data_IF_926586700666
#
_entry.id   IF_926586700666
#
_cell.length_a   1.000
_cell.length_b   1.000
_cell.length_c   1.000
_cell.angle_alpha   90.00
_cell.angle_beta   90.00
_cell.angle_gamma   90.00
#
_symmetry.space_group_name_H-M   'P 1'
#
loop_
_entity.id
_entity.type
_entity.pdbx_description
1 polymer ?
#
# COMPACT_ATOMS: atom_id res chain seq x y z
N UNK A 1 4.36 -7.51 -31.64
CA UNK A 1 4.52 -7.98 -30.40
C UNK A 1 3.80 -7.43 -29.84
N UNK A 2 3.38 -8.77 -28.98
CA UNK A 2 2.46 -8.38 -28.08
C UNK A 2 2.52 -7.74 -26.91
N UNK A 3 1.60 -6.68 -26.25
CA UNK A 3 1.40 -5.92 -25.13
C UNK A 3 0.77 -6.52 -23.72
N UNK A 4 1.42 -5.77 -23.14
CA UNK A 4 1.54 -6.22 -21.29
C UNK A 4 -0.32 -5.40 -21.49
N UNK A 5 -0.16 -5.80 -19.76
CA UNK A 5 -1.54 -4.81 -19.18
C UNK A 5 -0.94 -3.95 -19.24
N UNK A 6 0.42 -3.30 -18.09
CA UNK A 6 0.94 -2.05 -18.25
C UNK A 6 1.15 -1.07 -19.38
N UNK A 7 1.65 -1.72 -20.56
CA UNK A 7 2.26 -1.26 -22.01
C UNK A 7 0.85 -1.21 -22.63
N UNK A 8 -0.57 -1.50 -22.37
CA UNK A 8 -1.89 -1.07 -23.25
C UNK A 8 -2.36 -0.25 -22.21
N UNK A 9 -2.23 0.17 -20.63
CA UNK A 9 -2.99 1.14 -19.83
C UNK A 9 -1.60 2.46 -20.55
N UNK A 10 -1.05 2.68 -20.73
CA UNK A 10 0.37 3.37 -21.28
C UNK A 10 0.27 3.83 -22.34
N UNK A 11 0.06 2.94 -23.50
CA UNK A 11 -0.25 3.19 -24.63
C UNK A 11 -1.61 3.93 -25.03
N UNK A 12 -2.75 3.79 -24.71
CA UNK A 12 -4.12 4.30 -24.28
C UNK A 12 -3.91 5.63 -24.21
N UNK A 13 -3.29 5.41 -23.03
CA UNK A 13 -3.17 7.01 -21.97
C UNK A 13 -2.21 8.22 -22.79
N UNK A 14 -1.14 7.29 -23.65
CA UNK A 14 -0.47 8.36 -24.64
C UNK A 14 -0.99 8.67 -25.94
N UNK A 15 -2.19 8.28 -26.35
CA UNK A 15 -2.74 8.08 -27.37
C UNK A 15 -2.16 7.61 -29.01
N UNK A 16 -1.44 6.35 -28.30
CA UNK A 16 -0.38 5.59 -29.34
C UNK A 16 -1.06 4.03 -29.48
N UNK A 17 -1.53 3.58 -30.58
CA UNK A 17 -1.86 2.23 -30.76
C UNK A 17 -1.24 1.34 -30.24
N UNK A 18 0.40 0.89 -29.78
CA UNK A 18 1.27 0.20 -29.20
C UNK A 18 2.73 1.23 -28.59
N UNK A 19 3.36 0.51 -27.90
CA UNK A 19 3.78 0.65 -27.16
C UNK A 19 5.43 -0.08 -26.80
N UNK A 20 6.78 0.29 -26.43
CA UNK A 20 7.84 -0.66 -26.81
C UNK A 20 8.02 -0.52 -24.93
N UNK A 21 9.26 -1.90 -24.44
CA UNK A 21 9.80 -1.41 -23.56
C UNK A 21 11.20 -0.29 -23.57
N UNK A 22 11.15 0.89 -22.75
CA UNK A 22 11.85 1.76 -23.07
C UNK A 22 11.52 2.90 -23.69
N UNK A 23 10.77 2.78 -24.46
CA UNK A 23 9.87 4.14 -24.93
C UNK A 23 9.52 4.85 -24.12
N UNK A 24 9.81 6.86 -24.49
CA UNK A 24 9.49 7.61 -23.68
C UNK A 24 8.27 8.01 -24.20
N UNK A 25 7.41 8.16 -23.82
CA UNK A 25 6.01 8.47 -24.07
C UNK A 25 5.87 10.11 -23.18
N UNK A 26 4.54 10.26 -23.13
CA UNK A 26 4.15 11.76 -22.27
C UNK A 26 2.28 11.01 -22.75
N UNK A 27 1.44 11.00 -20.77
CA UNK A 27 0.56 10.00 -21.03
C UNK A 27 -0.14 10.87 -20.30
N UNK A 28 -1.29 10.91 -20.44
CA UNK A 28 -2.73 11.95 -19.84
C UNK A 28 -2.78 10.92 -18.55
N UNK A 29 -3.30 11.97 -17.34
CA UNK A 29 -3.75 11.61 -15.69
C UNK A 29 -5.19 11.52 -15.57
N UNK A 30 -5.23 10.21 -14.88
CA UNK A 30 -7.14 9.99 -14.57
C UNK A 30 -6.69 10.80 -12.93
N UNK A 31 -5.47 10.26 -12.47
CA UNK A 31 -6.17 11.01 -10.96
C UNK A 31 -3.99 11.27 -10.42
N UNK A 32 -4.36 12.38 -9.74
CA UNK A 32 -2.98 12.72 -9.03
C UNK A 32 -2.59 12.80 -7.47
N UNK A 33 -2.14 12.06 -6.74
CA UNK A 33 -2.48 11.84 -5.51
C UNK A 33 -1.45 13.03 -4.41
N UNK A 34 -1.70 13.43 -3.81
CA UNK A 34 -0.86 14.41 -2.80
C UNK A 34 -0.96 14.04 -1.17
N UNK A 35 -0.61 14.22 -0.47
CA UNK A 35 -0.72 13.89 1.07
C UNK A 35 0.08 15.09 1.58
N UNK A 36 0.64 15.25 3.25
CA UNK A 36 0.67 16.39 3.82
C UNK A 36 2.16 16.20 4.03
N UNK A 37 2.69 15.46 3.60
CA UNK A 37 4.30 15.28 3.50
C UNK A 37 4.81 15.95 2.45
N UNK A 38 4.37 16.03 1.23
CA UNK A 38 4.82 15.51 -0.35
C UNK A 38 3.84 16.81 -1.03
N UNK A 39 2.73 17.09 -0.53
CA UNK A 39 1.56 18.14 -0.95
C UNK A 39 2.80 19.21 -1.19
N UNK A 40 2.87 19.72 0.27
CA UNK A 40 3.39 21.20 0.69
C UNK A 40 4.75 21.66 -0.45
N UNK A 41 5.49 20.13 -1.03
CA UNK A 41 6.58 20.55 -1.09
C UNK A 41 6.47 20.44 -3.03
N UNK A 42 5.20 20.14 -3.38
CA UNK A 42 5.19 20.29 -4.64
C UNK A 42 3.91 21.09 -5.07
N UNK A 43 3.27 22.04 -4.16
CA UNK A 43 2.58 23.23 -4.27
C UNK A 43 3.44 24.32 -4.20
N UNK A 44 4.43 24.18 -3.44
CA UNK A 44 5.89 25.43 -3.44
C UNK A 44 6.19 25.54 -4.78
N UNK A 45 6.71 24.08 -5.64
CA UNK A 45 7.32 23.98 -7.01
C UNK A 45 6.15 24.98 -7.99
N UNK A 46 4.85 24.28 -7.45
CA UNK A 46 3.66 25.16 -8.47
C UNK A 46 3.87 26.23 -8.30
N UNK A 47 3.68 26.88 -6.95
CA UNK A 47 3.82 28.56 -7.26
C UNK A 47 4.72 29.34 -7.81
N UNK A 48 5.83 28.73 -8.35
CA UNK A 48 7.30 29.00 -8.91
C UNK A 48 6.85 29.79 -10.84
N UNK A 49 5.39 28.30 -11.06
CA UNK A 49 5.46 28.65 -12.54
C UNK A 49 4.47 29.21 -12.93
N UNK A 50 4.48 30.00 -13.98
CA UNK A 50 3.33 30.59 -14.77
C UNK A 50 1.82 30.35 -14.54
N UNK A 51 1.76 29.19 -14.93
CA UNK A 51 0.24 28.65 -14.74
C UNK A 51 0.54 27.93 -13.67
N UNK A 52 -0.45 28.24 -12.55
CA UNK A 52 -0.87 27.92 -11.38
C UNK A 52 -2.10 27.46 -11.24
N UNK A 53 -2.81 27.47 -11.89
CA UNK A 53 -4.95 26.87 -11.93
C UNK A 53 -4.18 24.75 -12.37
N UNK A 54 -5.00 24.33 -11.44
CA UNK A 54 -5.03 22.44 -11.32
C UNK A 54 -5.29 22.64 -13.01
N UNK A 55 -4.98 21.76 -13.82
CA UNK A 55 -5.45 21.03 -14.65
C UNK A 55 -7.20 20.50 -14.65
N UNK A 56 -7.50 19.76 -13.50
CA UNK A 56 -8.98 19.44 -13.54
C UNK A 56 -8.56 19.29 -11.61
N UNK A 57 -9.57 20.14 -11.05
CA UNK A 57 -9.91 20.03 -9.83
C UNK A 57 -10.74 18.92 -8.99
N UNK A 58 -11.26 17.96 -10.19
CA UNK A 58 -11.89 16.52 -9.70
C UNK A 58 -10.80 15.46 -9.83
N UNK A 59 -9.84 15.51 -10.25
CA UNK A 59 -8.55 14.81 -11.26
C UNK A 59 -7.64 14.85 -9.98
N UNK A 60 -7.54 15.44 -8.49
CA UNK A 60 -6.84 15.97 -7.91
C UNK A 60 -7.32 15.37 -6.22
N UNK A 61 -6.49 14.12 -5.52
CA UNK A 61 -6.68 13.97 -4.30
C UNK A 61 -5.60 14.39 -3.51
N UNK A 62 -6.04 15.05 -2.04
CA UNK A 62 -5.30 15.75 -1.19
C UNK A 62 -5.69 14.88 -0.07
N UNK A 63 -4.90 13.99 0.28
CA UNK A 63 -5.15 13.49 1.90
C UNK A 63 -4.19 14.00 3.10
N UNK A 64 -3.98 14.92 3.69
CA UNK A 64 -3.68 15.01 5.09
C UNK A 64 -3.36 13.47 5.80
N UNK A 65 -3.25 12.31 5.96
CA UNK A 65 -2.77 11.11 6.56
C UNK A 65 -2.02 10.75 7.27
N UNK A 66 -0.78 11.53 6.73
CA UNK A 66 0.70 11.22 7.69
C UNK A 66 0.88 11.52 9.30
N UNK A 67 0.90 12.89 9.16
CA UNK A 67 1.10 13.54 10.58
C UNK A 67 0.03 14.26 10.76
N UNK A 68 -1.62 13.78 10.41
CA UNK A 68 -2.63 14.11 10.76
C UNK A 68 -3.56 13.21 11.79
N UNK A 69 -4.27 13.25 12.81
CA UNK A 69 -4.14 14.37 13.74
C UNK A 69 -2.65 15.30 14.03
N UNK A 70 -2.16 16.78 13.92
CA UNK A 70 -1.33 17.13 13.81
C UNK A 70 -0.62 16.67 15.36
N UNK A 71 0.24 16.43 14.95
CA UNK A 71 1.75 15.96 16.70
C UNK A 71 2.00 17.03 16.78
N UNK A 72 2.73 17.63 15.93
CA UNK A 72 3.30 19.59 15.89
C UNK A 72 3.25 20.63 15.36
N UNK A 73 3.38 21.72 15.58
CA UNK A 73 3.37 23.28 14.93
C UNK A 73 3.29 22.85 13.44
N UNK A 74 4.33 22.59 13.53
CA UNK A 74 5.18 21.88 11.76
C UNK A 74 3.70 21.31 10.70
N UNK A 75 3.64 20.32 11.49
CA UNK A 75 2.68 19.05 11.07
C UNK A 75 1.59 20.12 10.41
N UNK A 76 0.95 20.62 11.60
CA UNK A 76 -0.01 21.48 11.37
C UNK A 76 0.21 22.59 10.46
N UNK A 77 1.75 23.22 10.03
CA UNK A 77 1.41 24.10 9.06
C UNK A 77 1.70 23.45 7.49
N UNK A 78 1.69 22.31 7.79
CA UNK A 78 1.70 21.22 6.47
C UNK A 78 0.87 20.88 5.90
N UNK A 79 0.02 20.44 6.90
CA UNK A 79 -1.85 20.41 6.81
C UNK A 79 -2.77 21.39 6.15
N UNK A 80 -2.38 22.53 7.08
CA UNK A 80 -2.88 24.20 6.74
C UNK A 80 -2.29 24.57 5.32
N UNK A 81 -1.78 24.18 4.28
CA UNK A 81 -0.35 24.30 3.38
C UNK A 81 -1.82 23.77 2.22
N UNK A 82 -1.56 22.49 2.15
CA UNK A 82 -2.84 21.56 1.67
C UNK A 82 -3.88 21.82 1.60
N UNK A 83 -4.76 21.98 2.68
CA UNK A 83 -5.76 22.51 2.53
C UNK A 83 -6.34 23.88 2.14
N UNK A 84 -5.27 25.38 2.28
CA UNK A 84 -5.58 26.42 1.48
C UNK A 84 -5.00 26.39 0.25
N UNK A 85 -4.59 25.66 0.23
CA UNK A 85 -4.23 25.35 -1.38
C UNK A 85 -5.67 24.27 -2.35
N UNK A 86 -6.24 23.44 -1.82
CA UNK A 86 -6.94 22.86 -2.23
C UNK A 86 -8.71 23.73 -2.43
N UNK A 87 -8.45 24.59 -0.99
CA UNK A 87 -9.85 25.57 -1.25
C UNK A 87 -9.53 26.62 -2.48
N UNK A 88 -8.25 27.59 -2.54
CA UNK A 88 -7.58 28.21 -3.53
C UNK A 88 -8.01 27.48 -5.25
N UNK A 89 -7.60 26.47 -4.93
CA UNK A 89 -8.18 25.81 -6.32
C UNK A 89 -9.23 24.86 -6.46
N UNK A 90 -10.00 24.90 -5.97
CA UNK A 90 -11.63 24.24 -5.61
C UNK A 90 -11.16 22.62 -5.61
N UNK A 91 -10.76 21.64 -5.33
CA UNK A 91 -10.48 20.48 -5.92
C UNK A 91 -11.39 19.92 -4.61
N UNK A 92 -11.96 18.85 -5.14
CA UNK A 92 -13.43 18.40 -4.89
C UNK A 92 -12.95 17.70 -3.92
N UNK A 93 -11.72 16.15 -4.18
CA UNK A 93 -11.44 15.65 -3.60
C UNK A 93 -9.96 15.84 -2.23
N UNK A 94 -10.26 16.63 -1.65
CA UNK A 94 -9.65 17.44 -0.32
C UNK A 94 -10.28 16.34 1.12
N UNK A 95 -9.51 15.68 1.64
CA UNK A 95 -9.53 14.65 2.80
C UNK A 95 -9.80 15.20 3.89
N UNK A 96 -10.17 15.96 5.33
CA UNK A 96 -10.23 16.63 6.10
C UNK A 96 -10.13 15.78 7.78
N UNK A 97 -9.03 15.78 8.71
CA UNK A 97 -9.47 15.12 9.52
C UNK A 97 -11.16 15.00 9.98
N UNK A 98 -11.18 13.74 9.98
CA UNK A 98 -12.75 13.13 10.18
C UNK A 98 -13.36 12.88 9.02
N UNK A 99 -13.05 13.29 8.12
CA UNK A 99 -13.10 12.46 6.86
C UNK A 99 -11.64 11.22 5.91
N UNK A 100 -10.83 12.18 6.71
CA UNK A 100 -9.21 11.01 6.18
C UNK A 100 -9.58 9.89 6.49
N UNK A 101 -8.61 9.21 5.33
CA UNK A 101 -8.11 7.83 6.02
C UNK A 101 -6.45 7.65 5.42
N UNK A 102 -5.98 6.78 5.22
CA UNK A 102 -4.64 6.54 4.85
C UNK A 102 -5.23 6.36 3.02
N UNK A 103 -4.51 6.97 2.74
CA UNK A 103 -4.55 7.71 1.52
C UNK A 103 -4.44 6.52 0.16
N UNK A 104 -4.16 5.32 0.40
CA UNK A 104 -3.94 4.11 -0.50
C UNK A 104 -5.04 3.10 -0.01
N UNK A 105 -5.76 3.44 1.36
CA UNK A 105 -6.91 2.66 1.71
C UNK A 105 -8.26 3.46 0.99
N UNK A 106 -8.43 4.73 1.43
CA UNK A 106 -8.71 5.60 1.08
C UNK A 106 -9.58 6.30 -0.38
N UNK A 107 -8.25 6.32 -1.08
CA UNK A 107 -8.65 6.29 -2.65
C UNK A 107 -9.47 5.52 -3.19
N UNK A 108 -9.03 4.11 -2.97
CA UNK A 108 -10.40 2.77 -3.66
C UNK A 108 -11.62 3.27 -2.87
N UNK A 109 -11.43 3.48 -1.77
CA UNK A 109 -12.69 3.37 -0.88
C UNK A 109 -14.17 4.27 -1.57
N UNK A 110 -13.40 5.08 -1.78
CA UNK A 110 -13.70 6.55 -2.19
C UNK A 110 -14.17 6.62 -3.71
N UNK A 111 -13.96 5.47 -4.55
CA UNK A 111 -14.23 5.05 -6.25
C UNK A 111 -13.36 6.02 -6.70
N UNK A 112 -12.38 6.26 -6.49
CA UNK A 112 -11.44 7.67 -7.07
C UNK A 112 -10.53 7.20 -8.22
N UNK A 113 -10.51 5.93 -8.24
CA UNK A 113 -10.01 4.88 -9.05
C UNK A 113 -10.30 3.76 -9.43
N UNK A 114 -10.40 3.66 -10.78
CA UNK A 114 -10.96 2.34 -11.18
C UNK A 114 -9.93 1.36 -12.37
N UNK A 115 -10.01 0.75 -12.92
CA UNK A 115 -8.80 -0.59 -13.53
C UNK A 115 -9.51 0.44 -15.59
N UNK A 116 -8.11 0.28 -15.83
CA UNK A 116 -7.57 1.00 -17.03
C UNK A 116 -7.33 2.62 -16.69
N UNK A 117 -7.18 3.03 -15.64
CA UNK A 117 -6.51 4.35 -15.41
C UNK A 117 -5.65 4.61 -15.38
N UNK A 118 -4.78 5.57 -15.29
CA UNK A 118 -3.47 6.09 -14.78
C UNK A 118 -3.21 6.97 -13.57
N UNK A 119 -2.09 6.74 -12.39
CA UNK A 119 -2.45 7.35 -11.46
C UNK A 119 -0.94 7.65 -11.00
N UNK A 120 -0.55 9.05 -10.80
CA UNK A 120 0.72 9.16 -9.86
C UNK A 120 0.26 9.91 -8.31
N UNK A 121 1.37 9.57 -7.89
CA UNK A 121 1.29 10.27 -6.39
C UNK A 121 2.89 10.52 -5.69
N UNK A 122 3.09 11.24 -5.06
CA UNK A 122 4.11 11.66 -4.47
C UNK A 122 4.29 11.33 -3.31
N UNK A 123 3.97 9.80 -3.10
CA UNK A 123 3.87 8.59 -2.51
C UNK A 123 4.38 7.37 -3.21
N UNK A 124 5.41 6.66 -2.76
CA UNK A 124 5.74 5.12 -3.28
C UNK A 124 4.77 4.41 -3.41
N UNK A 125 3.70 4.58 -2.55
CA UNK A 125 2.86 3.06 -2.37
C UNK A 125 1.53 3.44 -3.56
N UNK A 126 1.82 4.71 -4.31
CA UNK A 126 0.98 4.80 -5.10
C UNK A 126 0.45 3.57 -5.71
N UNK A 127 1.35 2.64 -5.90
CA UNK A 127 1.43 1.49 -7.28
C UNK A 127 0.53 0.40 -6.35
N UNK A 128 -0.07 0.94 -5.12
CA UNK A 128 -1.48 -0.13 -4.59
C UNK A 128 -2.48 -0.19 -5.28
N UNK A 129 -3.02 0.70 -6.73
CA UNK A 129 -3.97 0.81 -7.07
C UNK A 129 -4.26 0.04 -8.44
N UNK A 130 -3.11 -0.95 -8.59
CA UNK A 130 -2.41 -1.99 -9.48
C UNK A 130 -3.56 -3.39 -9.52
N UNK A 131 -3.84 -3.16 -7.78
CA UNK A 131 -4.68 -4.19 -7.52
C UNK A 131 -5.98 -4.43 -7.96
N UNK A 132 -6.47 -3.22 -8.84
CA UNK A 132 -7.70 -2.53 -9.51
C UNK A 132 -7.21 -2.90 -11.28
N UNK A 133 -6.37 -2.95 -11.65
CA UNK A 133 -6.23 -3.23 -12.80
C UNK A 133 -5.92 -1.60 -13.35
N UNK A 134 -5.13 -1.15 -12.47
CA UNK A 134 -4.95 0.63 -13.16
C UNK A 134 -3.48 0.47 -12.58
N UNK A 135 -2.69 1.18 -13.85
CA UNK A 135 -1.16 1.61 -14.06
C UNK A 135 -1.06 2.90 -12.60
N UNK A 136 -0.48 2.39 -11.34
CA UNK A 136 -0.40 3.49 -10.96
C UNK A 136 1.06 3.22 -9.91
N UNK A 137 1.67 4.56 -10.01
CA UNK A 137 3.82 4.58 -9.43
C UNK A 137 3.59 6.12 -8.86
N UNK A 138 4.45 5.79 -7.95
CA UNK A 138 5.00 6.89 -7.09
C UNK A 138 6.18 7.96 -8.12
N UNK A 139 6.06 9.18 -7.93
CA UNK A 139 7.05 10.10 -8.60
C UNK A 139 7.60 11.03 -7.80
N UNK A 140 8.04 12.03 -7.95
CA UNK A 140 8.91 13.08 -7.34
C UNK A 140 7.85 14.15 -6.69
N UNK A 141 8.00 15.21 -5.86
CA UNK A 141 6.46 15.32 -5.63
C UNK A 141 6.94 16.89 -6.73
N UNK A 142 7.99 17.58 -7.89
CA UNK A 142 8.50 17.63 -8.80
C UNK A 142 7.40 17.57 -9.71
N UNK A 143 7.47 16.41 -9.94
CA UNK A 143 6.91 15.58 -11.01
C UNK A 143 5.34 15.30 -11.05
N UNK A 144 5.15 15.44 -9.37
CA UNK A 144 3.27 15.12 -9.05
C UNK A 144 2.97 16.84 -9.14
N UNK A 145 3.71 17.54 -8.70
CA UNK A 145 2.98 19.20 -9.34
C UNK A 145 3.64 19.37 -10.43
N UNK A 146 3.92 18.86 -11.64
CA UNK A 146 3.53 19.51 -12.63
C UNK A 146 2.42 18.84 -12.93
N UNK A 147 2.22 17.27 -12.95
CA UNK A 147 1.28 16.60 -13.21
C UNK A 147 -0.17 17.38 -12.84
N UNK A 148 -0.37 17.96 -11.53
CA UNK A 148 -1.11 18.88 -11.10
C UNK A 148 -2.04 19.72 -12.10
N UNK A 149 -0.74 20.47 -12.64
CA UNK A 149 -0.93 21.51 -13.68
C UNK A 149 -1.36 21.59 -15.47
N UNK A 150 -0.31 20.14 -15.67
CA UNK A 150 -0.90 19.64 -16.58
C UNK A 150 -1.78 18.81 -17.10
N UNK A 151 -1.91 17.95 -16.51
CA UNK A 151 -3.01 16.90 -16.08
C UNK A 151 -1.88 15.33 -17.20
N UNK A 152 -0.89 15.49 -17.25
CA UNK A 152 0.49 15.10 -18.35
C UNK A 152 1.42 14.61 -17.16
N UNK A 153 1.98 13.32 -17.42
CA UNK A 153 3.44 12.85 -16.85
C UNK A 153 4.09 11.99 -18.33
N UNK A 154 5.51 12.48 -18.10
CA UNK A 154 6.26 10.93 -19.30
C UNK A 154 6.93 9.92 -18.25
N UNK A 155 6.77 8.95 -19.38
CA UNK A 155 7.42 7.74 -18.72
C UNK A 155 8.21 7.22 -19.63
N UNK A 156 9.23 6.40 -19.15
CA UNK A 156 10.03 5.64 -20.01
C UNK A 156 8.89 4.33 -19.52
N UNK A 157 8.42 3.55 -20.49
CA UNK A 157 7.54 2.03 -20.73
C UNK A 157 8.21 1.25 -19.96
N UNK A 158 8.03 0.58 -18.82
CA UNK A 158 8.69 -0.36 -18.34
C UNK A 158 8.71 -2.01 -19.38
N UNK A 159 9.77 -2.83 -19.04
CA UNK A 159 9.45 -3.84 -19.04
C UNK A 159 8.70 -5.13 -18.00
N UNK A 160 8.20 -6.02 -18.32
CA UNK A 160 7.50 -6.90 -17.19
C UNK A 160 7.82 -8.03 -16.71
N UNK A 161 7.93 -8.30 -15.37
CA UNK A 161 8.06 -9.64 -15.23
C UNK A 161 6.52 -10.25 -14.69
N UNK A 162 6.03 -11.20 -15.08
CA UNK A 162 5.40 -12.33 -14.89
C UNK A 162 5.65 -12.81 -13.70
N UNK A 163 4.37 -12.65 -12.80
CA UNK A 163 4.48 -13.38 -11.37
C UNK A 163 3.40 -14.42 -11.19
N UNK A 164 3.42 -15.25 -12.04
CA UNK A 164 2.82 -16.60 -12.10
C UNK A 164 1.94 -17.29 -10.88
N UNK A 165 0.87 -17.18 -9.67
CA UNK A 165 0.58 -17.65 -8.59
C UNK A 165 -0.29 -18.53 -9.23
N UNK A 166 -0.06 -19.84 -8.25
CA UNK A 166 -0.64 -21.44 -8.37
C UNK A 166 -1.17 -21.60 -7.50
N UNK A 167 -2.68 -22.50 -6.86
CA UNK A 167 -2.70 -22.96 -6.13
C UNK A 167 -3.87 -21.98 -4.84
N UNK A 168 -3.84 -22.49 -3.64
CA UNK A 168 -4.99 -21.52 -2.76
C UNK A 168 -3.84 -21.05 -1.47
N UNK A 169 -4.28 -20.10 -1.37
CA UNK A 169 -3.45 -20.11 0.15
C UNK A 169 -3.85 -20.76 1.58
N UNK A 170 -2.83 -21.29 2.01
CA UNK A 170 -3.27 -21.83 3.31
C UNK A 170 -4.14 -20.88 4.32
N UNK A 171 -4.84 -21.50 5.44
CA UNK A 171 -4.82 -20.90 6.46
C UNK A 171 -3.76 -20.21 7.11
N UNK A 172 -4.16 -18.79 7.75
CA UNK A 172 -2.66 -17.94 8.05
C UNK A 172 -2.36 -17.61 7.35
N UNK A 173 -1.89 -17.36 5.79
CA UNK A 173 -1.25 -16.95 4.85
C UNK A 173 -2.27 -15.78 4.03
N UNK A 174 -1.65 -14.93 3.79
CA UNK A 174 -2.40 -13.59 3.26
C UNK A 174 -1.28 -12.96 2.31
N UNK A 175 -1.89 -12.27 1.67
CA UNK A 175 -1.04 -11.39 0.82
C UNK A 175 0.22 -10.89 0.94
N UNK A 176 0.17 -10.34 2.35
CA UNK A 176 1.27 -10.14 2.71
C UNK A 176 2.59 -10.93 2.20
N UNK A 177 2.58 -12.26 2.87
CA UNK A 177 2.96 -13.25 2.82
C UNK A 177 3.53 -13.54 1.71
N UNK A 178 2.64 -13.30 0.78
CA UNK A 178 3.04 -13.74 -0.79
C UNK A 178 3.90 -12.79 -1.58
N UNK A 179 3.98 -11.26 -1.26
CA UNK A 179 4.57 -10.29 -1.64
C UNK A 179 6.31 -10.33 -0.54
N UNK A 180 6.25 -10.50 0.37
CA UNK A 180 7.34 -10.94 1.43
C UNK A 180 8.23 -12.56 0.62
N UNK A 181 7.44 -13.47 0.54
CA UNK A 181 8.10 -14.32 -0.08
C UNK A 181 9.09 -13.54 -1.69
N UNK A 182 7.90 -13.23 -2.62
CA UNK A 182 8.58 -12.28 -3.81
C UNK A 182 9.60 -11.43 -3.89
N UNK A 183 9.36 -10.98 -2.68
CA UNK A 183 11.38 -10.15 -2.58
C UNK A 183 11.95 -10.21 -1.86
N UNK A 184 11.89 -11.81 -1.22
CA UNK A 184 12.67 -12.49 -0.53
C UNK A 184 13.42 -13.60 -1.44
N UNK A 185 12.88 -13.67 -2.53
CA UNK A 185 12.95 -14.40 -3.78
C UNK A 185 14.01 -13.31 -4.70
N UNK A 186 13.53 -12.56 -5.48
CA UNK A 186 14.42 -11.97 -6.22
C UNK A 186 15.19 -10.45 -5.85
N UNK A 187 14.99 -10.03 -4.21
CA UNK A 187 15.75 -8.72 -3.43
C UNK A 187 14.71 -7.31 -3.71
N UNK A 188 15.20 -6.45 -3.54
CA UNK A 188 14.83 -5.21 -3.11
C UNK A 188 14.94 -4.37 -4.91
N UNK A 189 15.59 -5.13 -5.23
CA UNK A 189 16.18 -4.58 -6.74
C UNK A 189 15.92 -5.16 -8.00
N UNK A 190 15.13 -6.53 -7.70
CA UNK A 190 14.90 -7.78 -8.69
C UNK A 190 14.11 -7.47 -9.70
N UNK A 191 13.07 -6.35 -9.35
CA UNK A 191 11.98 -5.67 -9.98
C UNK A 191 12.46 -4.11 -10.67
N UNK A 192 13.31 -3.51 -10.53
CA UNK A 192 14.04 -2.28 -10.84
C UNK A 192 13.32 -2.14 -12.07
N UNK A 193 12.65 -0.88 -11.79
CA UNK A 193 11.68 -0.27 -12.83
C UNK A 193 10.71 -0.94 -13.92
N UNK A 194 10.48 -2.41 -13.63
CA UNK A 194 9.39 -3.27 -14.43
C UNK A 194 8.19 -3.36 -13.56
N UNK A 195 7.24 -3.46 -15.00
CA UNK A 195 6.31 -3.92 -13.65
C UNK A 195 5.88 -4.99 -13.55
N UNK A 196 5.47 -5.73 -12.46
CA UNK A 196 5.40 -7.00 -11.91
C UNK A 196 3.78 -7.14 -12.13
N UNK A 197 3.07 -7.92 -13.01
CA UNK A 197 1.94 -8.55 -13.54
C UNK A 197 1.49 -9.91 -12.80
N UNK A 198 1.04 -10.15 -12.00
CA UNK A 198 0.47 -11.00 -11.23
C UNK A 198 -1.14 -11.60 -12.27
N UNK A 199 -0.32 -12.95 -12.30
CA UNK A 199 -1.20 -13.67 -13.29
C UNK A 199 -1.40 -15.09 -12.86
N UNK A 200 -2.54 -16.17 -13.32
CA UNK A 200 -2.61 -17.58 -12.90
C UNK A 200 -3.75 -17.64 -12.14
N UNK A 201 -3.85 -18.63 -11.65
CA UNK A 201 -5.34 -19.52 -11.50
C UNK A 201 -5.20 -18.97 -9.87
N UNK A 202 -4.21 -19.12 -9.34
CA UNK A 202 -3.96 -18.59 -7.97
C UNK A 202 -4.54 -17.18 -7.68
N UNK A 203 -4.73 -16.12 -8.56
CA UNK A 203 -4.89 -14.95 -8.90
C UNK A 203 -6.55 -15.03 -7.77
N UNK A 204 -7.34 -16.04 -8.04
CA UNK A 204 -8.43 -16.22 -7.90
C UNK A 204 -9.03 -16.26 -6.39
N UNK A 205 -8.14 -17.36 -5.61
CA UNK A 205 -8.01 -17.18 -4.15
C UNK A 205 -7.73 -15.89 -3.30
N UNK A 206 -7.00 -15.11 -3.82
CA UNK A 206 -6.73 -13.64 -2.84
C UNK A 206 -7.92 -12.77 -2.92
N UNK A 207 -7.87 -12.60 -1.74
CA UNK A 207 -9.13 -11.26 -1.69
C UNK A 207 -8.54 -9.79 -2.00
N UNK A 208 -9.25 -8.93 -2.35
CA UNK A 208 -8.80 -7.48 -2.88
C UNK A 208 -7.94 -7.17 -1.35
N UNK A 209 -8.09 -7.34 -0.32
CA UNK A 209 -7.40 -6.69 0.75
C UNK A 209 -5.94 -7.32 0.12
N UNK A 210 -6.06 -8.61 0.48
CA UNK A 210 -4.63 -9.38 -0.62
C UNK A 210 -3.84 -8.85 -1.81
N UNK A 211 -5.01 -8.29 -2.53
CA UNK A 211 -4.32 -7.45 -3.94
C UNK A 211 -3.56 -6.51 -3.60
N UNK A 212 -4.42 -5.70 -2.91
CA UNK A 212 -4.02 -4.32 -2.66
C UNK A 212 -2.74 -4.61 -1.67
N UNK A 213 -2.50 -5.10 -1.07
CA UNK A 213 -1.18 -5.63 0.33
C UNK A 213 -0.34 -6.09 -0.80
N UNK A 214 -0.59 -6.83 -2.13
CA UNK A 214 0.88 -7.22 -2.88
C UNK A 214 1.34 -6.10 -3.66
N UNK A 215 0.28 -5.73 -4.61
CA UNK A 215 0.44 -4.41 -5.29
C UNK A 215 0.87 -3.34 -4.38
N UNK A 216 0.49 -3.05 -3.47
CA UNK A 216 1.22 -2.29 -2.40
C UNK A 216 3.05 -2.32 -1.85
N UNK A 217 3.52 -3.22 -1.84
CA UNK A 217 4.81 -3.78 -1.78
C UNK A 217 5.46 -4.26 -2.86
N UNK A 218 4.85 -3.82 -4.16
CA UNK A 218 5.55 -4.38 -5.50
C UNK A 218 6.82 -3.83 -5.53
N UNK A 219 6.89 -2.12 -4.84
CA UNK A 219 7.95 -1.48 -4.97
C UNK A 219 9.02 -1.23 -3.99
N UNK A 220 9.15 -2.52 -3.11
CA UNK A 220 9.43 -2.68 -2.12
C UNK A 220 10.75 -3.85 -2.84
N UNK A 221 10.13 -4.30 -3.81
CA UNK A 221 11.19 -5.01 -5.08
C UNK A 221 11.51 -4.09 -6.05
N UNK A 222 11.81 -2.87 -5.89
CA UNK A 222 12.10 -1.85 -7.21
C UNK A 222 10.96 -1.36 -8.38
N UNK A 223 9.92 -1.87 -8.92
CA UNK A 223 8.76 -2.20 -9.19
C UNK A 223 8.47 -1.16 -9.40
N UNK A 224 7.73 -0.40 -10.90
CA UNK A 224 7.09 0.70 -10.89
C UNK A 224 5.66 0.41 -10.63
N UNK A 225 5.21 -0.30 -10.50
CA UNK A 225 4.18 -1.02 -10.44
C UNK A 225 3.68 -2.77 -9.84
N UNK A 226 3.10 -2.61 -9.41
CA UNK A 226 2.32 -4.55 -9.60
C UNK A 226 0.79 -4.30 -10.01
N UNK A 227 0.25 -4.93 -10.56
CA UNK A 227 -0.55 -4.79 -10.89
C UNK A 227 -1.20 -6.44 -11.17
N UNK A 228 -2.81 -6.60 -11.51
CA UNK A 228 -3.53 -7.68 -11.33
C UNK A 228 -4.53 -7.85 -12.41
N UNK A 229 -5.12 -8.36 -12.89
CA UNK A 229 -6.24 -8.56 -13.72
C UNK A 229 -7.38 -8.38 -13.14
N UNK A 230 -8.31 -7.88 -14.03
CA UNK A 230 -9.62 -7.65 -13.64
C UNK A 230 -10.31 -8.82 -13.80
N UNK A 231 -11.24 -8.99 -12.67
CA UNK A 231 -11.77 -10.57 -12.69
C UNK A 231 -12.93 -9.91 -11.73
N UNK A 232 -14.20 -10.75 -11.89
CA UNK A 232 -15.40 -10.75 -10.67
C UNK A 232 -15.45 -10.35 -9.46
N UNK A 233 -13.61 -10.43 -8.77
CA UNK A 233 -13.96 -10.09 -7.52
C UNK A 233 -13.72 -8.49 -7.38
N UNK A 234 -12.88 -8.23 -8.33
CA UNK A 234 -12.19 -6.49 -9.05
C UNK A 234 -13.32 -5.66 -9.28
N UNK A 235 -14.41 -6.42 -10.25
CA UNK A 235 -15.42 -5.92 -10.82
C UNK A 235 -16.19 -5.35 -9.69
N UNK A 236 -16.98 -6.45 -8.89
CA UNK A 236 -17.89 -6.22 -7.67
C UNK A 236 -16.87 -5.27 -7.12
N UNK A 237 -16.16 -5.06 -6.47
CA UNK A 237 -15.05 -4.14 -5.15
C UNK A 237 -15.77 -2.68 -6.25
N UNK A 238 -15.17 -2.43 -7.52
CA UNK A 238 -14.97 -1.28 -8.11
C UNK A 238 -17.05 -0.60 -8.49
N UNK A 239 -17.54 -1.87 -8.54
CA UNK A 239 -19.11 -1.36 -8.41
C UNK A 239 -19.92 -1.21 -6.65
N UNK A 240 -19.23 -1.27 -6.09
CA UNK A 240 -19.76 -1.46 -4.55
C UNK A 240 -19.02 0.62 -4.55
N UNK A 241 -17.90 0.50 -4.90
CA UNK A 241 -17.41 1.73 -4.85
C UNK A 241 -17.49 3.06 -5.38
N UNK A 242 -17.67 2.43 -6.83
CA UNK A 242 -17.16 3.62 -7.75
C UNK A 242 -18.32 3.48 -8.69
N UNK A 243 -19.35 4.50 -9.24
CA UNK A 243 -20.05 4.85 -10.45
C UNK A 243 -18.97 5.27 -12.08
N UNK A 244 -17.65 5.32 -12.15
CA UNK A 244 -16.81 5.36 -12.98
C UNK A 244 -17.43 4.06 -14.32
N UNK A 245 -17.21 4.80 -15.43
CA UNK A 245 -16.78 3.48 -16.04
C UNK A 245 -15.07 3.30 -16.20
N UNK A 246 -14.74 2.12 -16.72
CA UNK A 246 -13.49 1.59 -16.38
C UNK A 246 -13.22 0.75 -17.98
N UNK A 247 -12.43 0.71 -18.00
CA UNK A 247 -11.70 0.45 -19.35
C UNK A 247 -10.94 -1.43 -18.48
N UNK A 248 -11.06 -2.40 -19.14
CA UNK A 248 -10.35 -3.99 -19.18
C UNK A 248 -9.40 -4.18 -19.80
N UNK A 249 -7.66 -4.11 -19.72
CA UNK A 249 -6.61 -4.40 -20.39
C UNK A 249 -6.39 -5.46 -20.00
N UNK A 250 -6.23 -6.89 -20.92
CA UNK A 250 -5.56 -7.77 -20.70
C UNK A 250 -4.26 -7.78 -21.60
N UNK A 251 -3.16 -8.71 -20.97
CA UNK A 251 -2.02 -8.83 -22.01
C UNK A 251 -2.63 -9.76 -23.52
N UNK A 252 -1.82 -9.37 -24.31
CA UNK A 252 -1.65 -9.88 -25.11
C UNK A 252 -1.23 -11.45 -25.00
N UNK A 253 -1.71 -12.76 -26.06
CA UNK A 253 -1.35 -13.89 -25.75
C UNK A 253 0.28 -13.76 -26.04
N UNK A 254 0.51 -13.36 -27.42
CA UNK A 254 2.38 -13.28 -27.32
C UNK A 254 3.20 -12.13 -26.57
N UNK A 255 2.72 -11.22 -25.54
CA UNK A 255 3.22 -10.50 -24.64
C UNK A 255 4.38 -10.94 -24.15
N UNK A 256 5.41 -10.16 -24.38
CA UNK A 256 7.10 -10.49 -23.57
C UNK A 256 7.11 -9.88 -22.46
N UNK A 257 7.36 -11.00 -21.88
CA UNK A 257 8.11 -10.94 -20.40
C UNK A 257 9.63 -10.82 -20.46
N UNK A 258 9.93 -10.20 -20.04
CA UNK A 258 11.94 -10.41 -19.21
C UNK A 258 12.15 -11.44 -18.42
N UNK A 259 10.79 -11.74 -17.66
CA UNK A 259 10.62 -13.29 -17.06
C UNK A 259 9.34 -13.58 -16.58
N UNK A 260 9.74 -14.69 -16.18
CA UNK A 260 8.60 -15.59 -15.02
C UNK A 260 8.79 -15.92 -14.02
N UNK A 261 8.13 -15.69 -12.65
CA UNK A 261 8.33 -16.48 -11.56
C UNK A 261 7.42 -16.79 -11.41
N UNK A 262 7.43 -18.14 -10.50
CA UNK A 262 6.30 -18.82 -10.26
C UNK A 262 6.16 -19.03 -8.79
N UNK A 263 4.77 -18.86 -8.54
CA UNK A 263 4.66 -18.94 -6.67
C UNK A 263 3.68 -19.92 -6.74
N UNK A 264 4.13 -21.47 -5.99
CA UNK A 264 2.93 -21.98 -5.48
C UNK A 264 2.16 -21.45 -4.30
N UNK A 265 1.04 -20.84 -4.09
CA UNK A 265 0.66 -20.73 -2.76
C UNK A 265 0.33 -21.99 -2.18
N UNK A 266 0.13 -23.14 -2.35
CA UNK A 266 -0.26 -24.15 -1.50
C UNK A 266 1.02 -24.81 -0.42
N UNK A 267 2.62 -23.53 -1.00
CA UNK A 267 3.70 -24.37 -0.22
C UNK A 267 3.94 -23.24 0.51
N UNK A 268 3.51 -22.16 0.88
CA UNK A 268 3.77 -20.85 1.41
C UNK A 268 3.65 -21.10 2.85
N UNK A 269 3.96 -20.67 3.55
CA UNK A 269 3.67 -20.44 4.95
C UNK A 269 4.23 -18.94 5.36
N UNK A 270 3.63 -18.72 7.05
CA UNK A 270 3.78 -17.38 7.60
C UNK A 270 5.16 -17.23 7.48
N UNK A 271 5.05 -15.95 6.50
CA UNK A 271 6.98 -15.18 6.19
C UNK A 271 6.64 -14.00 7.13
N UNK A 272 8.09 -13.59 7.62
CA UNK A 272 8.97 -12.37 8.45
C UNK A 272 9.74 -12.07 7.61
N UNK A 273 10.29 -10.87 7.36
CA UNK A 273 11.02 -10.25 6.97
C UNK A 273 11.95 -9.35 7.89
N UNK A 274 12.91 -9.62 8.61
CA UNK A 274 13.85 -9.17 9.39
C UNK A 274 15.03 -8.17 9.07
N UNK A 275 15.09 -7.05 9.85
CA UNK A 275 16.09 -6.04 9.71
C UNK A 275 17.02 -5.69 9.14
N UNK A 276 17.63 -5.22 8.19
CA UNK A 276 17.21 -4.19 8.23
C UNK A 276 16.99 -3.79 6.37
N UNK A 277 16.15 -4.90 6.02
CA UNK A 277 15.63 -5.06 4.14
C UNK A 277 14.33 -6.06 4.25
N UNK A 278 13.38 -5.44 3.43
CA UNK A 278 12.23 -6.32 2.90
C UNK A 278 12.77 -8.06 2.73
N UNK A 279 13.94 -8.00 1.82
CA UNK A 279 14.20 -9.20 1.22
C UNK A 279 14.84 -9.92 2.36
N UNK A 280 15.33 -9.69 3.39
CA UNK A 280 15.73 -10.50 4.51
C UNK A 280 14.53 -11.03 4.88
N UNK A 281 13.99 -12.68 4.15
CA UNK A 281 12.60 -13.20 4.51
C UNK A 281 13.20 -14.63 5.20
N UNK A 282 12.29 -14.82 6.43
CA UNK A 282 12.67 -16.43 6.77
C UNK A 282 11.02 -16.63 7.10
N UNK A 283 10.45 -17.85 6.92
CA UNK A 283 9.35 -18.35 7.54
C UNK A 283 9.26 -18.30 9.34
N UNK A 284 8.19 -17.67 9.58
CA UNK A 284 8.54 -18.19 10.99
C UNK A 284 8.68 -19.05 12.14
N UNK A 285 8.84 -20.13 11.61
CA UNK A 285 9.18 -21.62 12.09
C UNK A 285 11.04 -21.03 12.16
N UNK A 286 11.98 -20.41 10.65
CA UNK A 286 13.07 -20.21 11.04
C UNK A 286 13.82 -18.97 11.68
N UNK A 287 12.29 -18.45 12.17
CA UNK A 287 12.50 -16.93 12.59
C UNK A 287 13.44 -17.37 14.12
N UNK A 288 13.34 -18.34 14.68
CA UNK A 288 13.93 -18.90 15.99
C UNK A 288 13.12 -17.95 17.13
N UNK A 289 14.18 -17.54 18.51
CA UNK A 289 13.14 -16.87 19.24
C UNK A 289 13.47 -15.73 19.42
N UNK A 290 12.63 -14.52 19.09
CA UNK A 290 12.66 -13.20 18.57
C UNK A 290 12.07 -12.49 19.43
N UNK A 291 12.34 -12.01 20.99
CA UNK A 291 11.68 -11.19 21.84
C UNK A 291 11.15 -9.95 20.91
N UNK A 292 9.95 -9.59 21.26
CA UNK A 292 9.57 -8.22 20.35
C UNK A 292 9.26 -7.28 21.92
N UNK A 293 9.12 -5.94 21.55
CA UNK A 293 8.60 -5.07 22.67
C UNK A 293 7.39 -4.21 22.39
N UNK A 294 6.81 -4.23 20.64
CA UNK A 294 6.46 -3.56 20.14
C UNK A 294 5.35 -4.29 18.99
N UNK A 295 3.76 -4.37 18.83
CA UNK A 295 3.12 -4.66 17.70
C UNK A 295 2.41 -3.77 17.21
N UNK A 296 2.43 -3.52 15.69
CA UNK A 296 2.09 -2.97 14.58
C UNK A 296 1.18 -3.30 13.75
N UNK A 297 -0.23 -3.02 13.96
CA UNK A 297 -1.57 -4.18 13.04
C UNK A 297 -1.77 -2.60 12.16
N UNK A 298 -1.49 -2.80 10.73
CA UNK A 298 -2.55 -1.96 9.65
C UNK A 298 -1.90 -1.10 8.81
N UNK A 299 -1.82 -0.29 8.84
CA UNK A 299 -1.68 0.81 7.38
C UNK A 299 -1.79 0.75 6.32
N UNK A 300 -1.79 1.31 5.31
CA UNK A 300 -1.78 1.62 4.06
C UNK A 300 -1.75 0.13 3.35
N UNK A 301 -0.95 -0.85 4.01
CA UNK A 301 -0.38 -2.40 3.58
C UNK A 301 -1.84 -3.14 4.48
N UNK A 302 -1.68 -3.16 5.39
CA UNK A 302 -2.86 -4.06 6.34
C UNK A 302 -3.95 -3.34 6.77
N UNK A 303 -4.52 -2.44 6.64
CA UNK A 303 -5.11 -1.40 7.77
C UNK A 303 -6.64 -2.12 7.46
N UNK A 304 -6.80 -3.15 6.28
CA UNK A 304 -8.43 -3.36 6.12
C UNK A 304 -9.09 -4.14 6.71
N UNK A 305 -10.22 -4.00 6.42
CA UNK A 305 -11.53 -4.69 7.30
C UNK A 305 -10.78 -5.93 7.36
N UNK A 306 -10.82 -7.07 6.73
CA UNK A 306 -10.04 -8.32 6.39
C UNK A 306 -9.16 -8.79 7.74
N UNK A 307 -7.90 -7.40 7.71
CA UNK A 307 -6.55 -7.77 8.09
C UNK A 307 -6.99 -7.60 10.03
N UNK A 308 -7.89 -6.63 10.13
CA UNK A 308 -8.39 -6.32 11.16
C UNK A 308 -9.39 -7.70 12.03
N UNK A 309 -10.42 -8.39 10.93
CA UNK A 309 -11.02 -9.39 11.05
C UNK A 309 -9.83 -10.86 11.39
N UNK A 310 -9.08 -10.92 11.01
CA UNK A 310 -7.93 -11.86 11.40
C UNK A 310 -7.19 -11.50 12.41
N UNK A 311 -6.82 -10.23 13.03
CA UNK A 311 -5.61 -9.98 13.77
C UNK A 311 -6.84 -10.18 15.16
N UNK A 312 -8.50 -9.91 14.86
CA UNK A 312 -9.66 -10.30 16.20
C UNK A 312 -9.66 -11.52 16.26
N UNK A 313 -9.75 -12.24 15.36
CA UNK A 313 -10.09 -14.00 15.48
C UNK A 313 -9.07 -14.11 16.61
N UNK A 314 -7.65 -13.76 16.27
CA UNK A 314 -6.72 -14.44 17.09
C UNK A 314 -6.51 -13.86 18.50
N UNK A 315 -7.05 -12.70 18.72
CA UNK A 315 -6.80 -11.97 20.07
C UNK A 315 -7.84 -12.72 21.04
N UNK A 316 -8.95 -13.21 20.29
CA UNK A 316 -10.51 -12.49 20.70
C UNK A 316 -10.40 -13.94 22.00
N UNK A 317 -10.71 -13.30 23.29
CA UNK A 317 -10.50 -13.96 24.48
C UNK A 317 -9.24 -14.16 24.91
N UNK A 318 -8.32 -13.71 24.84
CA UNK A 318 -6.61 -13.34 24.60
C UNK A 318 -6.56 -12.54 25.50
N UNK A 319 -4.44 -12.27 25.81
CA UNK A 319 -4.49 -11.05 26.05
C UNK A 319 -3.39 -11.44 25.65
N UNK A 320 -3.10 -9.83 25.47
CA UNK A 320 -1.42 -9.51 25.36
C UNK A 320 -0.31 -9.88 26.27
N UNK A 321 0.69 -9.87 25.74
CA UNK A 321 1.83 -10.44 26.91
C UNK A 321 2.57 -9.20 27.41
N UNK A 322 2.58 -9.70 28.97
CA UNK A 322 3.00 -8.14 29.69
C UNK A 322 4.02 -7.51 29.17
N UNK A 323 4.35 -6.51 28.98
CA UNK A 323 5.10 -5.41 28.73
C UNK A 323 5.07 -5.07 27.18
N UNK A 324 4.31 -5.91 26.50
CA UNK A 324 4.11 -5.52 24.91
C UNK A 324 3.32 -4.24 24.65
N UNK A 325 3.54 -3.78 23.92
CA UNK A 325 2.75 -2.81 23.28
C UNK A 325 2.32 -3.13 22.13
N UNK A 326 0.73 -2.62 22.16
CA UNK A 326 -0.01 -3.52 20.37
C UNK A 326 -0.77 -2.33 20.36
N UNK A 327 -0.41 -1.30 18.85
CA UNK A 327 -0.98 -0.55 18.30
C UNK A 327 -1.82 -0.94 16.94
N UNK A 328 -2.99 -0.71 17.18
CA UNK A 328 -4.07 -1.02 16.17
C UNK A 328 -4.63 -0.17 15.00
N UNK A 329 -4.17 0.02 13.99
CA UNK A 329 -4.63 1.23 12.97
C UNK A 329 -5.45 0.94 11.92
N UNK A 330 -6.76 0.78 12.17
CA UNK A 330 -7.51 0.84 10.85
C UNK A 330 -7.43 2.33 9.64
N UNK A 331 -7.45 1.54 8.40
CA UNK A 331 -7.03 2.50 7.49
C UNK A 331 -8.13 3.31 6.70
N UNK A 332 -9.32 3.08 7.60
CA UNK A 332 -10.15 4.47 6.94
C UNK A 332 -11.28 4.66 7.94
N UNK A 333 -11.94 5.64 8.15
CA UNK A 333 -13.33 5.83 9.09
C UNK A 333 -14.34 4.83 9.03
N UNK A 334 -14.66 4.66 7.68
CA UNK A 334 -15.51 3.78 7.53
C UNK A 334 -14.96 2.23 7.91
N UNK A 335 -13.71 1.86 7.88
CA UNK A 335 -13.26 0.18 8.44
C UNK A 335 -13.37 0.53 9.65
N UNK A 336 -12.69 1.50 10.49
CA UNK A 336 -13.05 1.82 11.76
C UNK A 336 -14.50 1.69 12.54
N UNK A 337 -15.32 2.15 11.87
CA UNK A 337 -16.90 2.24 11.70
C UNK A 337 -17.27 0.50 11.38
N UNK A 338 -17.68 -0.10 10.62
CA UNK A 338 -17.23 -1.60 10.21
C UNK A 338 -16.76 -2.65 11.31
N UNK A 339 -15.21 -2.24 11.79
CA UNK A 339 -14.90 -2.99 12.91
C UNK A 339 -15.46 -3.11 14.26
N UNK A 340 -15.96 -1.95 14.47
CA UNK A 340 -16.43 -1.13 15.50
C UNK A 340 -18.01 -2.25 15.77
N UNK A 341 -18.71 -1.99 15.06
CA UNK A 341 -19.63 -2.85 14.32
C UNK A 341 -19.67 -3.95 14.08
N UNK A 342 -18.71 -4.88 13.88
CA UNK A 342 -18.27 -6.14 13.91
C UNK A 342 -17.82 -7.01 15.53
N UNK A 343 -17.43 -5.63 16.40
CA UNK A 343 -17.38 -6.35 17.75
C UNK A 343 -15.21 -6.04 17.77
N UNK A 344 -14.72 -6.06 16.57
CA UNK A 344 -13.33 -5.98 16.41
C UNK A 344 -12.27 -5.17 17.50
N UNK A 345 -13.02 -3.85 17.48
CA UNK A 345 -12.42 -2.78 18.01
C UNK A 345 -12.54 -3.34 19.71
N UNK A 346 -13.58 -3.53 20.01
CA UNK A 346 -13.77 -4.33 21.60
C UNK A 346 -13.04 -5.34 21.59
N UNK A 347 -12.89 -6.62 20.84
CA UNK A 347 -11.85 -7.16 21.47
C UNK A 347 -10.11 -6.98 21.27
N UNK A 348 -9.53 -5.64 20.48
CA UNK A 348 -8.74 -5.31 20.59
C UNK A 348 -8.57 -4.58 21.93
N UNK A 349 -9.54 -3.81 22.43
CA UNK A 349 -8.90 -3.03 23.99
C UNK A 349 -9.05 -4.18 24.92
N UNK A 350 -10.07 -5.08 24.82
CA UNK A 350 -9.85 -6.16 25.47
C UNK A 350 -8.86 -7.09 25.68
N UNK A 351 -8.43 -7.12 24.92
CA UNK A 351 -7.35 -8.38 24.71
C UNK A 351 -5.79 -7.38 25.16
N UNK A 352 -6.04 -5.86 25.01
CA UNK A 352 -4.30 -5.00 25.75
C UNK A 352 -4.21 -3.98 24.88
N UNK A 353 -4.47 -4.24 23.53
CA UNK A 353 -4.06 -3.00 22.50
C UNK A 353 -4.57 -1.68 22.77
N UNK A 354 -3.94 -0.72 21.99
CA UNK A 354 -3.97 0.54 21.53
C UNK A 354 -5.14 0.67 20.40
N UNK A 355 -5.96 1.48 20.28
CA UNK A 355 -6.77 1.43 18.52
C UNK A 355 -6.51 3.03 18.47
N UNK A 356 -5.81 3.09 17.22
CA UNK A 356 -5.04 4.33 16.73
C UNK A 356 -6.76 4.97 16.10
N UNK A 357 -7.24 5.93 15.12
CA UNK A 357 -7.56 7.15 14.64
C UNK A 357 -6.64 6.63 13.00
N UNK A 358 -7.20 6.20 11.88
CA UNK A 358 -6.95 6.21 10.82
C UNK A 358 -5.30 7.42 10.36
N UNK A 359 -4.28 6.74 10.32
CA UNK A 359 -3.21 7.78 10.30
C UNK A 359 -1.88 6.70 9.51
N UNK A 360 -1.22 7.30 8.60
CA UNK A 360 0.37 6.53 8.18
C UNK A 360 1.10 6.95 8.99
N UNK A 361 1.17 7.47 9.76
CA UNK A 361 2.60 8.08 10.65
C UNK A 361 3.20 6.88 11.32
N UNK A 362 2.65 6.04 11.85
CA UNK A 362 3.27 5.21 12.55
C UNK A 362 4.26 4.03 11.40
N UNK A 363 4.13 3.85 10.59
CA UNK A 363 4.68 3.10 9.52
C UNK A 363 6.53 3.96 9.23
N UNK A 364 6.16 5.17 8.83
CA UNK A 364 7.48 6.28 9.26
C UNK A 364 8.53 6.50 10.62
N UNK A 365 7.84 6.50 11.19
CA UNK A 365 8.55 7.22 12.71
C UNK A 365 8.04 8.57 12.91
N UNK A 366 6.43 9.31 12.21
CA UNK A 366 6.62 10.37 12.11
C UNK A 366 5.31 11.25 12.99
N UNK A 367 4.64 9.79 13.59
CA UNK A 367 3.57 10.36 14.51
C UNK A 367 3.16 9.81 15.62
N UNK A 368 2.82 8.19 16.18
CA UNK A 368 3.01 7.81 17.51
C UNK A 368 3.58 5.91 17.46
N UNK A 369 4.23 5.61 18.12
CA UNK A 369 4.63 4.45 18.02
C UNK A 369 6.09 4.25 18.02
N UNK A 370 6.53 5.37 17.89
CA UNK A 370 7.85 5.91 18.17
C UNK A 370 8.76 4.47 18.99
N UNK A 371 10.07 3.79 17.92
CA UNK A 371 10.47 2.86 18.74
C UNK A 371 12.14 3.76 19.56
N UNK A 372 12.14 3.40 20.84
CA UNK A 372 13.18 3.84 21.40
C UNK A 372 14.81 2.84 20.93
N UNK A 373 15.55 3.01 21.21
CA UNK A 373 16.96 2.46 20.92
C UNK A 373 17.06 0.90 21.45
N UNK A 374 17.13 0.04 20.24
CA UNK A 374 17.39 -1.40 20.51
C UNK A 374 15.92 -2.12 20.81
N UNK A 375 14.98 -1.52 20.56
CA UNK A 375 13.42 -1.76 20.54
C UNK A 375 13.43 -2.56 19.31
N UNK A 376 12.04 -3.85 19.75
CA UNK A 376 12.23 -4.56 18.46
C UNK A 376 10.65 -4.66 18.36
N UNK A 377 9.99 -4.38 17.00
CA UNK A 377 8.86 -4.04 16.50
C UNK A 377 8.35 -5.51 15.21
N UNK A 378 7.44 -6.14 15.50
CA UNK A 378 6.93 -6.71 14.60
C UNK A 378 5.68 -6.09 14.41
N UNK A 379 5.63 -6.01 12.73
CA UNK A 379 4.69 -4.63 12.18
C UNK A 379 3.71 -5.55 10.82
N UNK A 380 3.06 -4.84 10.39
CA UNK A 380 2.11 -4.88 9.01
C UNK A 380 2.26 -3.96 8.25
N UNK A 381 3.20 -3.08 8.50
CA UNK A 381 3.73 -2.10 7.60
C UNK A 381 4.65 -2.25 6.09
N UNK A 382 4.77 -1.49 5.71
CA UNK A 382 5.90 -1.98 4.36
C UNK A 382 7.10 -1.78 4.15
N UNK A 383 7.78 -1.17 5.13
CA UNK A 383 9.25 -0.87 5.22
C UNK A 383 9.83 -1.82 6.65
N UNK A 384 11.04 -1.68 6.88
CA UNK A 384 12.04 -2.11 7.77
C UNK A 384 13.34 -1.39 7.65
N UNK A 385 13.59 -0.45 7.14
CA UNK A 385 14.98 0.03 6.90
C UNK A 385 15.39 0.41 8.37
N UNK A 386 16.30 1.39 8.33
CA UNK A 386 17.34 1.54 9.51
C UNK A 386 16.65 2.74 9.70
N UNK A 387 16.21 2.97 11.08
CA UNK A 387 15.54 4.17 11.66
C UNK A 387 14.32 4.50 11.35
N UNK A 388 13.81 3.37 10.60
CA UNK A 388 12.06 3.77 9.76
C UNK A 388 11.06 4.36 10.87
N UNK A 389 10.92 3.16 11.61
CA UNK A 389 9.62 4.11 12.81
C UNK A 389 10.67 4.31 14.39
N UNK A 390 11.77 4.70 14.09
CA UNK A 390 12.16 5.30 15.12
C UNK A 390 13.86 5.38 15.49
N UNK A 391 14.21 4.99 16.68
CA UNK A 391 15.83 4.87 16.87
C UNK A 391 16.33 4.01 15.71
N UNK A 392 17.61 4.81 15.21
CA UNK A 392 18.35 4.24 14.26
C UNK A 392 18.60 2.52 14.78
N UNK A 393 19.29 2.34 15.63
CA UNK A 393 19.19 0.84 16.25
C UNK A 393 18.39 0.16 16.67
N UNK A 394 17.02 0.87 16.56
CA UNK A 394 15.47 0.04 16.49
C UNK A 394 15.44 -0.80 15.37
N UNK A 395 14.33 -2.23 15.47
CA UNK A 395 14.70 -3.35 15.05
C UNK A 395 12.51 -3.79 14.57
N UNK A 396 13.00 -3.61 12.84
CA UNK A 396 11.38 -4.02 12.72
C UNK A 396 11.77 -5.02 11.96
N UNK A 397 10.46 -5.92 12.09
CA UNK A 397 9.92 -7.19 11.24
C UNK A 397 8.78 -6.98 10.74
N UNK A 398 8.84 -7.24 9.33
CA UNK A 398 7.67 -7.09 8.75
C UNK A 398 7.00 -8.83 8.81
N UNK A 399 5.71 -8.69 8.69
CA UNK A 399 5.15 -9.99 8.89
C UNK A 399 3.14 -9.68 8.42
N UNK A 400 2.77 -10.66 8.55
CA UNK A 400 1.41 -10.93 8.09
C UNK A 400 0.36 -10.14 9.97
N UNK A 401 -1.07 -9.61 9.35
CA UNK A 401 -1.98 -9.33 10.67
C UNK A 401 -2.06 -11.00 11.63
N UNK A 402 -1.92 -11.70 11.03
CA UNK A 402 -1.97 -13.45 11.81
C UNK A 402 -0.51 -13.20 12.68
N UNK A 403 0.19 -13.26 12.00
CA UNK A 403 1.85 -13.36 12.78
C UNK A 403 1.88 -12.31 13.95
N UNK A 404 1.23 -10.97 13.34
CA UNK A 404 1.43 -9.87 14.42
C UNK A 404 0.54 -10.27 15.35
N UNK A 405 -0.34 -10.57 15.18
CA UNK A 405 -1.28 -11.03 16.41
C UNK A 405 -0.93 -12.07 17.69
N UNK A 406 -0.67 -13.30 16.53
CA UNK A 406 -0.03 -14.17 17.46
C UNK A 406 1.11 -13.90 18.38
N UNK A 407 2.33 -12.70 18.01
CA UNK A 407 3.03 -12.33 18.44
C UNK A 407 2.85 -11.21 19.60
N UNK A 408 1.95 -10.67 19.10
CA UNK A 408 1.30 -10.31 20.60
C UNK A 408 1.19 -10.81 21.52
N UNK A 409 0.76 -12.22 21.85
CA UNK A 409 -0.21 -12.97 22.98
C UNK A 409 1.57 -13.51 23.19
N UNK A 410 2.01 -14.01 22.71
CA UNK A 410 3.64 -14.79 22.92
C UNK A 410 4.87 -13.90 23.59
N UNK A 411 4.66 -12.69 23.29
CA UNK A 411 5.80 -10.99 23.29
C UNK A 411 7.29 -11.86 22.49
N UNK A 412 6.85 -13.02 21.39
CA UNK A 412 7.79 -12.75 20.69
C UNK A 412 7.36 -13.28 19.28
N UNK A 413 8.28 -13.43 18.28
CA UNK A 413 7.68 -14.04 16.84
C UNK A 413 7.24 -15.14 16.82
N UNK A 414 5.78 -15.47 16.51
CA UNK A 414 5.23 -16.58 16.70
C UNK A 414 4.23 -17.02 15.61
N UNK A 415 3.80 -18.02 15.19
CA UNK A 415 2.57 -18.40 14.31
C UNK A 415 1.36 -18.99 15.07
N UNK A 416 0.33 -18.27 14.61
CA UNK A 416 -1.03 -18.58 14.88
C UNK A 416 -1.34 -20.06 15.33
N UNK A 417 -0.59 -21.05 14.40
CA UNK A 417 -0.69 -22.10 14.72
C UNK A 417 0.04 -23.05 16.46
N UNK A 418 0.54 -22.10 16.51
CA UNK A 418 1.22 -22.13 18.29
C UNK A 418 0.60 -21.89 19.47
N UNK A 419 -0.92 -20.91 19.31
CA UNK A 419 -1.29 -20.12 20.00
C UNK A 419 -2.61 -20.78 20.51
#
# INVERSE_FOLDING_TARGET
MGMTMTQKILAAHAGLESVVPGQLIEADLDLVLANDITGPVAIHEVEKLNKKTVFDKDKIALVPDHFAPNKDIKSAEHCKCVREYAKAQGITNYFEVGEMGIEHALLPEKGLIVAGETCIGADSHTCTYGALGAFSTGVGSTDMGAGMITGQAWFKVPSAIKVELKGELKPWVSGKDVILHLIGLIGVDGALYRSLEFMGEGVKSLSMDDRFSIANMAIEAGAKNGIFPVDEKTIAYMEEHSTKKYTIYEPDEDAEYDETITIDLNTLEPTVAFPHLPENTKTVKEAGEVVIDQVVIGSCTNGRLEDLRIAADILKGKKVAKGIRVIVIPATQKIYLDAMDAGYIRTFIEAGAVVSTPTCGPCLGGYMGILAEKERCISTTNRNFVGRMGHVESEIYLASPAVAAASAITGKISSPNEI
#
